data_IF_165738480147
#
_entry.id   IF_165738480147
#
_cell.length_a   1.000
_cell.length_b   1.000
_cell.length_c   1.000
_cell.angle_alpha   90.00
_cell.angle_beta   90.00
_cell.angle_gamma   90.00
#
_symmetry.space_group_name_H-M   'P 1'
#
loop_
_entity.id
_entity.type
_entity.pdbx_description
1 polymer ?
#
# COMPACT_ATOMS: atom_id res chain seq x y z
N UNK A 1 -45.50 -22.32 -20.97
CA UNK A 1 -44.67 -23.00 -20.69
C UNK A 1 -42.68 -21.99 -20.28
N UNK A 2 -42.69 -22.34 -19.16
CA UNK A 2 -41.58 -21.29 -18.76
C UNK A 2 -40.44 -22.15 -18.65
N UNK A 3 -39.22 -22.03 -19.10
CA UNK A 3 -38.33 -22.62 -19.39
C UNK A 3 -37.02 -21.52 -18.62
N UNK A 4 -36.51 -21.99 -17.53
CA UNK A 4 -35.63 -21.60 -16.87
C UNK A 4 -34.62 -20.75 -18.09
N UNK A 5 -33.88 -19.48 -17.00
CA UNK A 5 -32.98 -18.64 -18.07
C UNK A 5 -31.64 -19.61 -18.08
N UNK A 6 -31.06 -19.32 -19.15
CA UNK A 6 -29.29 -20.05 -18.95
C UNK A 6 -28.58 -19.16 -18.34
N UNK A 7 -27.46 -20.04 -17.37
CA UNK A 7 -26.57 -19.04 -16.88
C UNK A 7 -25.79 -18.68 -17.73
N UNK A 8 -25.37 -17.28 -17.82
CA UNK A 8 -24.14 -16.25 -18.92
C UNK A 8 -23.15 -17.12 -17.75
N UNK A 9 -22.96 -17.74 -18.75
CA UNK A 9 -21.42 -18.06 -19.28
C UNK A 9 -20.28 -16.87 -19.75
N UNK A 10 -19.96 -15.76 -18.77
CA UNK A 10 -19.40 -14.65 -19.81
C UNK A 10 -18.14 -15.01 -19.69
N UNK A 11 -17.54 -16.45 -20.12
CA UNK A 11 -15.89 -15.67 -20.17
C UNK A 11 -15.83 -15.82 -22.19
N UNK A 12 -15.87 -15.17 -22.95
CA UNK A 12 -15.66 -15.33 -24.63
C UNK A 12 -14.34 -16.06 -24.60
N UNK A 13 -14.09 -17.48 -24.88
CA UNK A 13 -12.35 -17.87 -25.60
C UNK A 13 -12.34 -16.53 -26.79
N UNK A 14 -11.06 -16.26 -26.94
CA UNK A 14 -10.65 -15.29 -28.21
C UNK A 14 -9.72 -15.98 -28.63
N UNK A 15 -9.33 -16.29 -29.47
CA UNK A 15 -8.78 -17.01 -30.64
C UNK A 15 -7.14 -16.39 -30.51
N UNK A 16 -6.11 -16.94 -29.98
CA UNK A 16 -4.86 -16.53 -29.81
C UNK A 16 -4.37 -17.46 -29.32
N UNK A 17 -4.69 -18.48 -28.12
CA UNK A 17 -4.53 -19.22 -27.55
C UNK A 17 -3.64 -19.05 -26.18
N UNK A 18 -4.00 -17.74 -25.47
CA UNK A 18 -3.45 -17.31 -24.25
C UNK A 18 -5.23 -16.99 -23.14
N UNK A 19 -5.29 -18.21 -22.58
CA UNK A 19 -6.31 -18.12 -21.15
C UNK A 19 -5.62 -17.03 -20.53
N UNK A 20 -6.19 -15.61 -20.37
CA UNK A 20 -5.45 -14.73 -18.66
C UNK A 20 -6.09 -16.06 -18.17
N UNK A 21 -5.73 -16.87 -17.19
CA UNK A 21 -6.41 -16.99 -16.10
C UNK A 21 -6.52 -15.37 -15.27
N UNK A 22 -7.63 -15.16 -14.98
CA UNK A 22 -7.94 -14.31 -14.05
C UNK A 22 -6.61 -14.69 -13.02
N UNK A 23 -6.20 -12.96 -12.57
CA UNK A 23 -5.20 -12.94 -12.23
C UNK A 23 -4.44 -13.62 -11.19
N UNK A 24 -4.25 -14.64 -10.36
CA UNK A 24 -3.99 -15.36 -9.81
C UNK A 24 -4.56 -15.00 -8.23
N UNK A 25 -4.35 -14.30 -7.97
CA UNK A 25 -4.97 -13.42 -6.88
C UNK A 25 -5.68 -12.08 -6.58
N UNK A 26 -6.81 -11.87 -7.07
CA UNK A 26 -7.27 -11.17 -7.64
C UNK A 26 -7.74 -10.63 -5.81
N UNK A 27 -7.33 -9.83 -5.03
CA UNK A 27 -8.06 -9.58 -3.63
C UNK A 27 -8.57 -7.84 -4.20
N UNK A 28 -10.05 -7.60 -4.16
CA UNK A 28 -10.42 -6.49 -3.98
C UNK A 28 -10.44 -5.60 -2.50
N UNK A 29 -9.37 -4.48 -2.77
CA UNK A 29 -9.55 -3.92 -2.05
C UNK A 29 -10.86 -3.49 -1.15
N UNK A 30 -11.54 -3.59 0.06
CA UNK A 30 -12.94 -3.15 0.53
C UNK A 30 -13.36 -1.76 -0.05
N UNK A 31 -14.65 -1.82 -0.89
CA UNK A 31 -15.19 -1.25 -1.60
C UNK A 31 -15.07 0.27 -1.33
N UNK A 32 -14.92 0.47 -0.19
CA UNK A 32 -14.69 2.08 0.37
C UNK A 32 -13.35 2.77 0.13
N UNK A 33 -12.25 2.01 0.08
CA UNK A 33 -10.98 2.25 -0.70
C UNK A 33 -10.96 2.65 -1.89
N UNK A 34 -10.79 3.63 -2.28
CA UNK A 34 -10.15 4.45 -3.75
C UNK A 34 -8.52 4.79 -3.89
N UNK A 35 -8.07 3.35 -4.30
CA UNK A 35 -6.75 3.93 -4.96
C UNK A 35 -6.41 5.55 -5.39
N UNK A 36 -5.20 5.53 -4.48
CA UNK A 36 -4.49 7.04 -5.53
C UNK A 36 -3.47 6.90 -6.42
N UNK A 37 -2.19 6.04 -5.67
CA UNK A 37 -1.32 6.31 -5.45
C UNK A 37 -0.70 4.87 -5.22
N UNK A 38 0.23 3.77 -5.51
CA UNK A 38 0.75 2.72 -4.95
C UNK A 38 2.29 2.52 -5.19
N UNK A 39 2.96 2.63 -3.99
CA UNK A 39 4.29 2.28 -4.07
C UNK A 39 4.84 0.94 -3.46
N UNK A 40 5.93 0.46 -4.13
CA UNK A 40 6.61 -0.71 -4.10
C UNK A 40 7.92 -0.72 -3.25
N UNK A 41 8.14 -1.42 -2.16
CA UNK A 41 9.31 -1.68 -1.74
C UNK A 41 9.83 -3.22 -1.96
N UNK A 42 10.62 -3.24 -1.10
CA UNK A 42 11.37 -5.01 -1.38
C UNK A 42 10.44 -5.73 -0.91
N UNK A 43 9.71 -5.98 0.44
CA UNK A 43 8.99 -6.53 1.11
C UNK A 43 7.53 -5.77 1.73
N UNK A 44 7.33 -4.93 1.21
CA UNK A 44 5.85 -3.94 1.59
C UNK A 44 5.61 -3.02 0.19
N UNK A 45 4.59 -2.82 0.96
CA UNK A 45 3.37 -1.60 0.12
C UNK A 45 2.94 -0.27 0.78
N UNK A 46 2.94 0.62 0.04
CA UNK A 46 1.93 1.78 0.30
C UNK A 46 1.19 2.66 -0.79
N UNK A 47 0.19 2.51 0.12
CA UNK A 47 -1.39 3.18 -0.47
C UNK A 47 -1.50 4.25 -0.33
N UNK A 48 -1.15 4.96 -1.29
CA UNK A 48 -2.37 6.24 -0.94
C UNK A 48 -4.09 6.62 -1.52
N UNK A 49 -4.52 6.90 -0.95
CA UNK A 49 -6.34 6.68 -1.08
C UNK A 49 -6.39 8.08 -1.77
N UNK A 50 -8.02 8.26 -2.19
CA UNK A 50 -8.37 9.28 -2.60
C UNK A 50 -8.97 10.22 -1.42
N UNK A 51 -8.78 9.40 -0.50
CA UNK A 51 -9.17 10.37 0.85
C UNK A 51 -7.96 10.88 1.55
N UNK A 52 -6.79 11.07 0.67
CA UNK A 52 -5.80 11.01 0.84
C UNK A 52 -5.08 10.31 2.40
N UNK A 53 -5.76 9.37 2.74
CA UNK A 53 -4.64 8.27 3.96
C UNK A 53 -4.06 7.75 3.51
N UNK A 54 -2.78 7.47 4.37
CA UNK A 54 -1.85 6.39 3.78
C UNK A 54 -2.18 4.80 4.64
N UNK A 55 -1.95 4.06 3.58
CA UNK A 55 -2.04 2.28 3.87
C UNK A 55 -0.91 1.61 3.74
N UNK A 56 -0.43 0.71 4.56
CA UNK A 56 0.61 -0.18 4.43
C UNK A 56 0.60 -1.75 4.78
N UNK A 57 1.16 -2.26 4.14
CA UNK A 57 1.30 -4.04 4.50
C UNK A 57 2.85 -4.86 3.88
N UNK A 58 2.83 -5.87 4.23
CA UNK A 58 3.66 -6.38 4.22
C UNK A 58 4.49 -6.56 5.23
N UNK A 59 6.02 -6.52 4.99
CA UNK A 59 6.82 -6.79 6.07
C UNK A 59 7.37 -5.48 7.03
N UNK A 60 7.06 -5.91 7.85
CA UNK A 60 7.13 -4.77 9.56
C UNK A 60 8.53 -4.49 10.07
N UNK A 61 9.25 -5.40 9.57
CA UNK A 61 10.30 -5.72 10.98
C UNK A 61 11.68 -4.85 10.92
N UNK A 62 11.63 -3.98 10.41
CA UNK A 62 11.99 -2.35 10.50
C UNK A 62 11.27 -1.06 10.51
N UNK A 63 10.66 -1.52 10.81
CA UNK A 63 9.31 -0.51 10.89
C UNK A 63 8.89 0.19 9.59
N UNK A 64 8.78 -0.04 8.82
CA UNK A 64 8.65 0.38 7.07
C UNK A 64 7.44 0.82 6.94
N UNK A 65 6.30 -0.21 7.89
CA UNK A 65 5.00 0.05 7.57
C UNK A 65 4.96 1.88 8.66
N UNK A 66 5.29 1.98 9.31
CA UNK A 66 4.76 2.79 10.60
C UNK A 66 3.99 2.73 11.40
N UNK A 67 3.04 1.70 11.73
CA UNK A 67 2.54 1.25 12.60
C UNK A 67 2.88 1.21 14.30
N UNK A 68 3.82 1.81 13.96
CA UNK A 68 4.71 2.43 15.54
C UNK A 68 5.43 0.82 16.51
N UNK A 69 5.13 -1.01 15.50
CA UNK A 69 5.15 -1.62 15.85
C UNK A 69 6.80 -2.36 14.46
N UNK A 70 7.18 -3.74 14.91
CA UNK A 70 8.24 -4.33 13.88
C UNK A 70 7.20 -5.67 13.05
N UNK A 71 5.64 -5.70 13.38
CA UNK A 71 4.80 -7.00 13.10
C UNK A 71 4.64 -6.50 11.42
N UNK A 72 4.69 -7.96 11.01
CA UNK A 72 4.15 -8.21 9.34
C UNK A 72 2.50 -7.87 9.23
N UNK A 73 2.57 -7.27 8.52
CA UNK A 73 0.92 -7.04 7.88
C UNK A 73 0.41 -7.08 6.99
N UNK A 74 -0.53 -8.25 6.89
CA UNK A 74 -1.03 -8.91 5.65
C UNK A 74 -1.95 -8.14 4.57
N UNK A 75 -2.47 -7.03 5.56
CA UNK A 75 -3.69 -6.51 4.52
C UNK A 75 -3.75 -4.99 5.17
N UNK A 76 -3.88 -4.61 4.23
CA UNK A 76 -3.48 -2.64 3.88
C UNK A 76 -4.38 -2.03 5.19
N UNK A 77 -3.33 -1.74 6.09
CA UNK A 77 -3.83 -1.09 7.47
C UNK A 77 -3.73 0.51 7.21
N UNK A 78 -4.43 1.08 8.16
CA UNK A 78 -3.95 2.60 8.12
C UNK A 78 -2.76 3.18 9.10
N UNK A 79 -1.87 4.08 8.47
CA UNK A 79 -0.91 4.15 9.34
C UNK A 79 -0.98 5.19 10.25
N UNK A 80 -1.41 4.73 11.42
CA UNK A 80 -2.60 6.18 12.56
C UNK A 80 -1.48 7.15 13.21
N UNK A 81 -0.63 7.32 12.66
CA UNK A 81 0.14 8.09 12.80
C UNK A 81 0.53 9.42 11.86
N UNK A 82 0.02 8.94 10.87
CA UNK A 82 -0.18 9.85 9.94
C UNK A 82 -2.07 10.11 9.58
N UNK A 83 -2.64 9.92 10.79
CA UNK A 83 -4.35 9.93 10.78
C UNK A 83 -4.46 11.72 10.51
N UNK A 84 -5.20 11.73 9.62
CA UNK A 84 -5.19 13.91 9.47
C UNK A 84 -4.33 14.35 8.96
N UNK A 85 -3.36 13.95 8.93
CA UNK A 85 -2.37 14.52 7.77
C UNK A 85 -2.55 14.37 5.93
N UNK A 86 -2.73 15.26 5.24
CA UNK A 86 -3.66 15.12 3.90
C UNK A 86 -2.30 14.74 3.28
N UNK A 87 -2.10 13.44 2.65
CA UNK A 87 -0.79 12.93 2.00
C UNK A 87 -0.93 13.18 0.19
N UNK A 88 0.16 14.08 -0.46
CA UNK A 88 0.08 14.23 -1.81
C UNK A 88 0.75 13.60 -2.66
N UNK A 89 1.80 12.69 -2.07
CA UNK A 89 2.82 11.86 -2.27
C UNK A 89 3.04 10.41 -1.48
N UNK A 90 3.50 9.59 -2.17
CA UNK A 90 4.13 8.04 -1.11
C UNK A 90 5.18 7.66 -2.19
N UNK A 91 6.13 7.12 -1.74
CA UNK A 91 7.08 6.56 -2.02
C UNK A 91 7.52 5.30 -1.34
N UNK A 92 8.17 4.50 -1.90
CA UNK A 92 8.38 3.08 -0.93
C UNK A 92 9.69 2.75 -1.29
N UNK A 93 11.09 2.68 -0.77
CA UNK A 93 12.80 1.98 -0.58
C UNK A 93 12.45 0.62 -0.55
N UNK A 94 13.89 0.15 -0.48
CA UNK A 94 13.93 -1.29 -0.04
C UNK A 94 13.28 -1.56 1.49
N UNK A 95 13.01 -1.01 2.76
CA UNK A 95 13.43 -1.07 3.46
C UNK A 95 12.84 0.55 4.49
N UNK A 96 12.18 1.08 3.63
CA UNK A 96 11.84 2.42 4.16
C UNK A 96 11.12 3.20 3.43
N UNK A 97 10.08 3.65 3.96
CA UNK A 97 9.12 4.57 3.40
C UNK A 97 9.11 6.07 3.68
N UNK A 98 8.65 6.90 2.41
CA UNK A 98 8.50 8.18 2.28
C UNK A 98 7.35 8.69 2.25
N UNK A 99 7.16 9.82 2.28
CA UNK A 99 5.49 10.53 2.12
C UNK A 99 5.88 12.01 2.22
N UNK A 100 5.07 13.06 1.05
CA UNK A 100 4.36 14.22 1.24
C UNK A 100 3.42 14.43 1.45
N UNK A 101 2.86 15.75 2.51
CA UNK A 101 1.90 15.86 2.86
C UNK A 101 1.34 17.45 1.72
N UNK A 102 -0.08 17.82 1.48
CA UNK A 102 -0.23 18.42 0.89
C UNK A 102 0.18 19.92 1.23
N UNK A 103 0.66 20.10 2.73
CA UNK A 103 1.00 21.19 3.08
C UNK A 103 3.01 21.21 2.72
N UNK A 104 3.77 20.38 2.02
CA UNK A 104 4.99 20.21 1.45
C UNK A 104 5.75 19.83 2.98
N UNK A 105 5.17 19.36 3.57
CA UNK A 105 5.94 18.43 5.02
C UNK A 105 6.76 16.82 4.63
N UNK A 106 7.40 16.69 4.71
CA UNK A 106 8.20 15.41 4.18
C UNK A 106 8.58 14.27 5.35
N UNK A 107 7.76 13.19 5.23
CA UNK A 107 7.70 12.14 6.25
C UNK A 107 8.33 10.67 5.87
N UNK A 108 9.40 10.60 6.80
CA UNK A 108 10.02 8.95 6.65
C UNK A 108 9.89 8.69 7.48
N UNK A 109 9.78 6.88 7.08
CA UNK A 109 9.42 5.86 8.66
C UNK A 109 10.24 4.83 8.04
N UNK A 110 11.13 3.55 8.78
CA UNK A 110 11.26 2.50 8.39
C UNK A 110 12.98 2.74 8.82
N UNK A 111 13.67 1.22 8.11
CA UNK A 111 15.16 1.59 8.49
C UNK A 111 15.79 2.61 8.10
N UNK A 112 16.81 3.35 9.22
CA UNK A 112 17.47 4.22 8.73
C UNK A 112 18.81 4.07 9.30
N UNK A 113 19.75 3.11 9.43
CA UNK A 113 21.16 2.45 9.15
C UNK A 113 22.03 3.54 8.46
N UNK A 114 21.18 3.36 7.27
CA UNK A 114 22.21 4.06 6.27
C UNK A 114 22.15 5.70 6.16
N UNK A 115 21.16 6.39 7.02
CA UNK A 115 20.47 7.26 7.34
C UNK A 115 19.90 7.89 5.83
N UNK A 116 18.92 6.79 5.50
CA UNK A 116 18.25 7.06 4.37
C UNK A 116 16.78 7.80 4.73
N UNK A 117 16.84 8.21 6.04
CA UNK A 117 15.31 8.55 6.13
C UNK A 117 15.82 10.54 6.67
N UNK A 118 17.43 10.56 6.60
CA UNK A 118 17.32 12.38 6.38
C UNK A 118 17.52 13.05 7.70
N UNK A 119 17.39 11.66 8.59
CA UNK A 119 17.28 12.37 10.16
C UNK A 119 18.16 13.40 10.68
N UNK A 120 18.49 13.98 11.50
CA UNK A 120 19.63 14.65 11.78
C UNK A 120 20.65 13.24 13.04
N UNK A 121 19.78 12.58 13.47
CA UNK A 121 20.21 11.21 14.27
C UNK A 121 19.60 9.60 13.67
N UNK A 122 20.62 8.80 13.63
CA UNK A 122 20.59 7.63 13.40
C UNK A 122 19.40 6.76 14.14
N UNK A 123 19.18 7.15 15.27
CA UNK A 123 18.34 6.28 16.34
C UNK A 123 16.67 7.50 16.55
N UNK A 124 15.97 6.50 17.07
CA UNK A 124 14.63 7.04 17.14
C UNK A 124 13.93 8.06 18.72
N UNK A 125 15.86 8.43 19.28
CA UNK A 125 15.84 9.11 20.50
C UNK A 125 16.18 10.53 20.26
N UNK A 126 15.43 11.29 19.16
CA UNK A 126 15.63 12.72 19.17
C UNK A 126 14.13 13.21 19.82
N UNK A 127 14.00 13.48 21.03
CA UNK A 127 13.19 14.45 21.61
C UNK A 127 13.66 15.68 21.78
#
# INVERSE_FOLDING_TARGET
>A
MDLPSAHNSLFPLVTNGYIVPKPPFFRELPSKIHARKLALGNEHAVLLTSELTVLTWGAGRHGQLGHGDLEDVEEPQIVDALHGVPMSEVAAGGWHSAGISESGDIYTWGWNESGQLGLPCKTQQCR
#
